data_IF_574350869765
#
_entry.id   IF_574350869765
#
_cell.length_a   1.000
_cell.length_b   1.000
_cell.length_c   1.000
_cell.angle_alpha   90.00
_cell.angle_beta   90.00
_cell.angle_gamma   90.00
#
_symmetry.space_group_name_H-M   'P 1'
#
loop_
_entity.id
_entity.type
_entity.pdbx_description
1 polymer ?
#
# COMPACT_ATOMS: atom_id res chain seq x y z
N UNK A 1 -5.81 4.58 -20.11
CA UNK A 1 -5.57 5.83 -20.20
C UNK A 1 -4.10 6.27 -19.41
N UNK A 2 -3.90 7.28 -20.60
CA UNK A 2 -2.45 7.94 -20.19
C UNK A 2 -2.20 9.41 -19.69
N UNK A 3 -2.28 10.44 -18.86
CA UNK A 3 -1.93 11.42 -17.99
C UNK A 3 -0.73 11.56 -18.36
N UNK A 4 -0.41 12.90 -18.62
CA UNK A 4 1.52 13.31 -18.86
C UNK A 4 1.32 14.01 -17.45
N UNK A 5 0.61 14.74 -16.69
CA UNK A 5 0.32 15.81 -15.74
C UNK A 5 -0.33 15.12 -14.26
N UNK A 6 -0.45 15.32 -13.36
CA UNK A 6 -1.55 15.42 -11.95
C UNK A 6 -2.59 14.81 -12.64
N UNK A 7 -2.99 14.65 -11.98
CA UNK A 7 -4.88 13.75 -11.68
C UNK A 7 -5.38 13.98 -10.94
N UNK A 8 -7.11 14.52 -10.85
CA UNK A 8 -7.71 15.51 -9.73
C UNK A 8 -7.93 14.14 -8.96
N UNK A 9 -8.52 14.15 -7.83
CA UNK A 9 -9.43 12.89 -7.26
C UNK A 9 -10.12 11.71 -7.76
N UNK A 10 -9.53 11.12 -7.23
CA UNK A 10 -10.58 9.76 -7.59
C UNK A 10 -10.28 8.71 -9.04
N UNK A 11 -8.73 9.23 -9.44
CA UNK A 11 -8.33 8.64 -10.68
C UNK A 11 -8.62 6.56 -10.46
N UNK A 12 -9.36 6.50 -11.31
CA UNK A 12 -8.99 4.82 -11.46
C UNK A 12 -10.09 4.80 -10.47
N UNK A 13 -11.47 5.63 -10.27
CA UNK A 13 -12.48 5.05 -8.74
C UNK A 13 -13.02 3.98 -9.52
N UNK A 14 -13.49 3.21 -8.31
CA UNK A 14 -14.44 2.02 -9.15
C UNK A 14 -13.80 0.76 -10.51
N UNK A 15 -12.68 1.23 -10.61
CA UNK A 15 -12.04 0.60 -12.17
C UNK A 15 -12.19 -0.69 -12.02
N UNK A 16 -12.60 -1.31 -13.52
CA UNK A 16 -13.14 -3.05 -13.37
C UNK A 16 -11.76 -3.25 -14.13
N UNK A 17 -11.26 -3.02 -14.87
CA UNK A 17 -10.07 -3.89 -15.73
C UNK A 17 -9.64 -2.29 -16.38
N UNK A 18 -8.51 -2.28 -17.64
CA UNK A 18 -7.62 -1.80 -17.97
C UNK A 18 -6.64 -1.31 -17.59
N UNK A 19 -5.98 -0.25 -18.07
CA UNK A 19 -5.01 0.34 -17.75
C UNK A 19 -4.28 2.12 -17.45
N UNK A 20 -4.03 2.45 -16.31
CA UNK A 20 -4.30 4.16 -15.93
C UNK A 20 -2.04 4.17 -16.00
N UNK A 21 -2.11 5.02 -16.61
CA UNK A 21 -0.60 5.29 -16.23
C UNK A 21 -0.71 6.91 -16.35
N UNK A 22 -0.20 7.56 -15.21
CA UNK A 22 0.16 8.77 -14.84
C UNK A 22 1.44 9.20 -14.30
N UNK A 23 1.97 9.72 -14.62
CA UNK A 23 3.34 10.44 -14.52
C UNK A 23 3.67 11.16 -13.92
N UNK A 24 2.31 12.46 -13.05
CA UNK A 24 2.36 13.03 -12.42
C UNK A 24 1.66 12.41 -10.94
N UNK A 25 1.54 13.19 -9.76
CA UNK A 25 0.94 13.09 -8.80
C UNK A 25 -0.41 12.84 -8.99
N UNK A 26 -1.47 12.16 -8.02
CA UNK A 26 -2.68 12.01 -8.19
C UNK A 26 -3.47 12.16 -7.02
N UNK A 27 -4.48 12.53 -7.30
CA UNK A 27 -5.11 13.32 -6.03
C UNK A 27 -5.95 12.02 -5.15
N UNK A 28 -6.08 12.29 -3.59
CA UNK A 28 -7.08 11.46 -2.83
C UNK A 28 -7.62 10.28 -3.17
N UNK A 29 -8.11 9.00 -2.48
CA UNK A 29 -9.04 8.49 -3.27
C UNK A 29 -8.80 7.92 -4.46
N UNK A 30 -7.36 7.73 -5.08
CA UNK A 30 -7.06 6.89 -6.05
C UNK A 30 -7.11 5.48 -6.26
N UNK A 31 -8.32 5.01 -7.12
CA UNK A 31 -8.20 3.52 -7.44
C UNK A 31 -9.34 2.92 -6.37
N UNK A 32 -9.74 3.58 -5.69
CA UNK A 32 -10.82 3.23 -4.63
C UNK A 32 -11.41 2.22 -5.52
N UNK A 33 -11.84 1.64 -4.24
CA UNK A 33 -12.72 0.06 -5.19
C UNK A 33 -12.91 -0.77 -6.42
N UNK A 34 -11.49 -0.26 -6.24
CA UNK A 34 -10.71 -1.09 -8.06
C UNK A 34 -11.05 -2.68 -7.47
N UNK A 35 -12.01 -3.36 -8.89
CA UNK A 35 -12.03 -4.67 -8.67
C UNK A 35 -11.33 -5.31 -10.06
N UNK A 36 -10.43 -4.70 -10.63
CA UNK A 36 -9.45 -5.48 -11.65
C UNK A 36 -8.40 -4.19 -12.56
N UNK A 37 -7.57 -4.36 -13.04
CA UNK A 37 -6.80 -3.68 -13.73
C UNK A 37 -5.95 -2.98 -13.49
N UNK A 38 -5.09 -2.27 -13.70
CA UNK A 38 -3.54 -1.63 -13.34
C UNK A 38 -3.30 -0.28 -13.41
N UNK A 39 -3.05 -0.02 -12.36
CA UNK A 39 -2.66 1.69 -12.05
C UNK A 39 -1.39 1.92 -12.01
N UNK A 40 -0.25 2.51 -12.76
CA UNK A 40 0.91 3.16 -12.43
C UNK A 40 0.63 4.69 -12.22
N UNK A 41 1.25 4.55 -11.25
CA UNK A 41 1.85 6.42 -10.66
C UNK A 41 3.15 6.25 -10.55
N UNK A 42 3.28 7.83 -11.48
CA UNK A 42 5.04 7.84 -11.29
C UNK A 42 5.42 9.15 -10.41
N UNK A 43 4.38 10.11 -9.93
CA UNK A 43 3.95 10.58 -8.99
C UNK A 43 4.02 10.32 -7.12
N UNK A 44 3.11 10.87 -6.42
CA UNK A 44 2.81 10.49 -5.28
C UNK A 44 1.01 10.82 -4.74
N UNK A 45 0.72 10.21 -4.35
CA UNK A 45 -0.56 10.84 -3.43
C UNK A 45 -0.53 11.19 -2.38
N UNK A 46 -2.01 11.54 -1.81
CA UNK A 46 -2.39 12.40 -0.22
C UNK A 46 -2.38 11.16 0.99
N UNK A 47 -3.77 10.50 0.31
CA UNK A 47 -4.68 10.03 1.14
C UNK A 47 -5.39 8.91 0.23
N UNK A 48 -5.38 7.43 1.20
CA UNK A 48 -6.74 7.03 0.56
C UNK A 48 -6.52 6.18 -0.37
N UNK A 49 -4.85 5.76 -0.68
CA UNK A 49 -4.71 4.79 -2.47
C UNK A 49 -5.19 3.78 -2.20
N UNK A 50 -6.34 3.04 -3.23
CA UNK A 50 -6.47 1.86 -3.10
C UNK A 50 -7.62 1.57 -2.01
N UNK A 51 -8.21 2.48 -1.30
CA UNK A 51 -9.14 2.02 0.12
C UNK A 51 -10.11 1.36 -0.69
N UNK A 52 -10.02 0.56 -0.33
CA UNK A 52 -11.47 -0.98 -0.66
C UNK A 52 -11.27 -1.62 -1.74
N UNK A 53 -10.12 -1.68 -2.17
CA UNK A 53 -9.65 -2.28 -3.78
C UNK A 53 -10.09 -3.89 -3.13
N UNK A 54 -10.96 -4.79 -4.58
CA UNK A 54 -11.12 -6.00 -4.16
C UNK A 54 -10.14 -6.91 -5.33
N UNK A 55 -9.42 -6.26 -6.34
CA UNK A 55 -8.82 -6.81 -7.12
C UNK A 55 -8.03 -5.68 -7.54
N UNK A 56 -6.50 -6.11 -8.50
CA UNK A 56 -6.39 -5.78 -9.51
C UNK A 56 -4.94 -5.11 -8.86
N UNK A 57 -3.65 -3.97 -9.93
CA UNK A 57 -2.44 -3.87 -9.12
C UNK A 57 -2.44 -2.47 -9.27
N UNK A 58 -1.99 -1.92 -8.34
CA UNK A 58 -1.43 -0.60 -8.31
C UNK A 58 -0.24 -0.59 -8.10
N UNK A 59 0.69 0.57 -8.77
CA UNK A 59 2.31 0.61 -8.33
C UNK A 59 2.48 2.07 -8.20
N UNK A 60 3.11 2.85 -7.17
CA UNK A 60 3.38 4.05 -6.78
C UNK A 60 4.84 4.06 -7.06
N UNK A 61 5.63 5.17 -7.36
CA UNK A 61 7.13 5.25 -6.86
C UNK A 61 7.25 5.99 -6.20
N UNK A 62 6.36 7.48 -6.30
CA UNK A 62 6.49 8.80 -5.21
C UNK A 62 5.82 7.88 -3.49
N UNK A 63 5.42 9.30 -3.29
CA UNK A 63 4.95 9.12 -1.59
C UNK A 63 3.73 8.74 -1.81
N UNK A 64 3.32 7.41 -0.93
CA UNK A 64 2.37 6.52 -1.10
C UNK A 64 0.93 7.00 -0.07
N UNK A 65 1.18 8.19 0.48
CA UNK A 65 -0.48 8.89 1.45
C UNK A 65 -0.37 7.85 2.35
N UNK A 66 -0.92 8.69 3.07
CA UNK A 66 -1.83 8.06 4.42
C UNK A 66 -2.85 7.24 4.06
N UNK A 67 -3.10 6.12 5.17
CA UNK A 67 -4.22 4.98 4.84
C UNK A 67 -4.17 4.47 3.22
N UNK A 68 -3.38 4.07 3.30
CA UNK A 68 -3.02 3.19 1.63
C UNK A 68 -3.63 1.50 1.60
N UNK A 69 -4.12 1.37 1.33
CA UNK A 69 -5.06 -0.16 1.22
C UNK A 69 -6.10 -0.06 2.11
N UNK A 70 -6.79 1.21 2.74
CA UNK A 70 -7.55 0.87 4.03
C UNK A 70 -8.77 0.27 3.29
N UNK A 71 -9.26 -1.48 4.55
CA UNK A 71 -10.29 -1.67 4.01
C UNK A 71 -10.07 -2.88 2.49
N UNK A 72 -8.68 -2.40 2.56
CA UNK A 72 -8.63 -3.53 1.00
C UNK A 72 -9.04 -4.81 1.64
N UNK A 73 -9.63 -5.61 0.18
CA UNK A 73 -10.32 -7.03 0.14
C UNK A 73 -9.18 -8.01 -0.57
N UNK A 74 -8.48 -7.69 -1.81
CA UNK A 74 -7.96 -8.56 -2.26
C UNK A 74 -6.57 -7.56 -3.09
N UNK A 75 -6.26 -7.76 -4.41
CA UNK A 75 -5.37 -7.31 -4.97
C UNK A 75 -4.30 -7.17 -4.15
N UNK A 76 -2.86 -6.53 -5.24
CA UNK A 76 -1.85 -6.04 -5.08
C UNK A 76 -1.80 -4.48 -4.69
N UNK A 77 -0.98 -3.60 -4.03
CA UNK A 77 -0.43 -2.59 -3.73
C UNK A 77 1.07 -2.27 -3.67
N UNK A 78 2.00 -1.91 -4.55
CA UNK A 78 3.47 -1.62 -4.66
C UNK A 78 3.81 -0.54 -4.04
N UNK A 79 4.16 0.02 -2.79
CA UNK A 79 4.87 1.00 -2.61
C UNK A 79 6.25 1.18 -2.86
N UNK A 80 6.65 1.65 -3.62
CA UNK A 80 8.25 2.11 -4.40
C UNK A 80 9.61 3.08 -3.53
N UNK A 81 8.09 4.13 -2.65
CA UNK A 81 9.28 4.47 -1.92
C UNK A 81 7.91 5.00 -0.47
N UNK A 82 8.26 6.06 0.57
CA UNK A 82 7.87 5.96 1.48
C UNK A 82 6.25 5.80 2.12
N UNK A 83 5.80 5.47 2.78
CA UNK A 83 4.01 6.02 2.69
C UNK A 83 3.98 6.60 4.11
N UNK A 84 3.04 7.00 4.44
CA UNK A 84 2.28 7.25 5.83
C UNK A 84 2.06 6.76 6.43
N UNK A 85 1.04 6.75 8.03
CA UNK A 85 0.26 6.53 8.78
C UNK A 85 -0.64 5.78 8.29
N UNK A 86 -0.64 4.26 9.31
CA UNK A 86 -2.43 3.71 8.71
C UNK A 86 -2.03 2.63 7.62
N UNK A 87 -0.98 2.29 6.69
CA UNK A 87 -0.92 1.64 5.84
C UNK A 87 -1.79 0.01 6.41
N UNK A 88 -2.39 -0.45 5.23
CA UNK A 88 -3.64 -1.50 5.76
C UNK A 88 -4.58 -1.53 6.86
N UNK A 89 -5.20 -0.03 6.83
CA UNK A 89 -5.67 -0.17 7.93
C UNK A 89 -6.97 -1.15 8.08
N UNK A 90 -8.11 -1.39 8.50
CA UNK A 90 -8.56 -2.71 8.36
C UNK A 90 -8.66 -3.40 7.07
N UNK A 91 -7.69 -3.65 6.48
CA UNK A 91 -7.31 -4.61 5.39
C UNK A 91 -8.03 -5.79 5.59
N UNK A 92 -8.67 -6.48 5.16
CA UNK A 92 -8.92 -8.10 5.12
C UNK A 92 -8.57 -8.90 3.83
N UNK A 93 -7.62 -8.71 2.76
CA UNK A 93 -6.84 -8.97 2.00
C UNK A 93 -6.26 -8.19 0.73
N UNK A 94 -5.61 -9.08 0.47
CA UNK A 94 -4.75 -8.93 -0.55
C UNK A 94 -3.42 -8.74 -0.28
N UNK A 95 -2.48 -7.97 -0.90
CA UNK A 95 -1.09 -8.09 -0.50
C UNK A 95 -0.28 -6.36 -0.85
N UNK A 96 -0.07 -5.78 0.10
CA UNK A 96 0.70 -4.35 0.24
C UNK A 96 2.37 -4.82 0.29
N UNK A 97 3.07 -4.37 -0.31
CA UNK A 97 4.61 -4.60 -0.61
C UNK A 97 4.73 -3.10 -0.59
N UNK A 98 5.94 -2.70 0.79
CA UNK A 98 6.65 -1.41 0.86
C UNK A 98 8.18 -1.35 0.54
N UNK A 99 8.59 -0.84 -0.24
CA UNK A 99 9.95 -0.86 -0.58
C UNK A 99 10.54 0.26 0.57
N UNK A 100 10.25 1.13 0.61
CA UNK A 100 10.35 2.29 1.38
C UNK A 100 9.77 1.91 3.25
N UNK A 101 10.04 2.89 4.02
CA UNK A 101 9.35 2.88 5.58
C UNK A 101 8.39 3.58 5.20
N UNK A 102 7.17 3.13 5.90
CA UNK A 102 5.81 3.26 6.56
C UNK A 102 6.08 3.79 7.45
N UNK A 103 4.53 4.64 7.89
CA UNK A 103 4.55 5.66 9.21
C UNK A 103 3.73 4.61 9.77
N UNK A 104 3.77 5.10 11.56
CA UNK A 104 2.77 4.22 12.25
C UNK A 104 1.85 3.86 12.33
N UNK A 105 1.08 2.62 13.19
CA UNK A 105 0.44 1.65 12.67
C UNK A 105 0.04 0.74 11.70
N UNK A 106 0.95 0.52 10.95
CA UNK A 106 0.52 -0.14 9.68
C UNK A 106 0.01 -1.27 10.15
N UNK A 107 -0.99 -1.84 9.69
CA UNK A 107 -1.90 -3.04 9.73
C UNK A 107 -2.90 -3.12 10.69
N UNK A 108 -3.50 -1.80 11.26
CA UNK A 108 -4.52 -1.58 12.26
C UNK A 108 -5.73 -2.22 12.15
N UNK A 109 -5.84 -3.07 13.05
CA UNK A 109 -7.29 -3.74 13.01
C UNK A 109 -7.21 -4.07 11.74
N UNK A 110 -6.47 -4.74 11.13
CA UNK A 110 -6.25 -6.11 9.64
C UNK A 110 -6.98 -7.13 10.29
N UNK A 111 -7.64 -7.73 9.81
CA UNK A 111 -7.87 -8.84 9.58
C UNK A 111 -7.69 -9.78 8.49
N UNK A 112 -6.83 -9.96 8.02
CA UNK A 112 -6.75 -10.92 6.80
C UNK A 112 -5.45 -9.89 6.19
N UNK A 113 -4.94 -10.76 4.92
CA UNK A 113 -3.88 -10.48 3.89
C UNK A 113 -2.61 -10.22 4.39
N UNK A 114 -1.69 -9.69 3.93
CA UNK A 114 -0.42 -9.73 3.52
C UNK A 114 0.24 -8.19 3.48
N UNK A 115 1.39 -7.92 4.46
CA UNK A 115 1.41 -6.21 4.73
C UNK A 115 3.45 -6.82 4.67
N UNK A 116 4.05 -6.42 3.88
CA UNK A 116 5.80 -6.67 3.41
C UNK A 116 6.25 -5.36 3.58
N UNK A 117 6.63 -5.00 4.66
CA UNK A 117 7.72 -3.70 4.84
C UNK A 117 9.32 -3.76 5.34
N UNK A 118 9.25 -4.00 3.65
CA UNK A 118 11.48 -4.34 3.61
C UNK A 118 11.93 -2.91 3.49
N UNK A 119 11.63 -1.50 3.86
CA UNK A 119 11.70 -0.74 4.69
C UNK A 119 11.45 -0.25 6.03
N UNK A 120 10.74 -1.53 6.69
CA UNK A 120 10.34 -1.37 7.96
C UNK A 120 9.37 0.14 8.03
N UNK A 121 8.26 -0.53 9.38
CA UNK A 121 7.77 0.51 10.03
C UNK A 121 7.94 1.27 11.34
N UNK A 122 7.36 2.77 11.27
CA UNK A 122 7.85 3.11 12.75
C UNK A 122 6.53 2.57 13.48
N UNK A 123 7.28 2.71 14.95
CA UNK A 123 6.53 2.13 15.71
C UNK A 123 5.28 3.09 15.94
N UNK A 124 4.21 2.91 17.21
CA UNK A 124 3.79 1.87 17.30
C UNK A 124 2.96 0.44 15.77
N UNK A 125 3.56 -0.25 15.45
CA UNK A 125 2.88 -0.73 14.46
C UNK A 125 1.68 -0.87 14.91
N UNK A 126 0.46 -1.01 13.76
CA UNK A 126 -1.38 -1.25 14.17
C UNK A 126 -1.70 -2.96 15.00
N UNK A 127 -2.23 -2.54 16.04
CA UNK A 127 -3.20 -4.08 16.52
C UNK A 127 -3.74 -4.96 15.31
N UNK A 128 -3.20 -6.02 14.75
CA UNK A 128 -3.22 -7.00 14.16
C UNK A 128 -4.47 -7.84 14.44
N UNK A 129 -5.89 -8.21 13.91
CA UNK A 129 -6.92 -9.51 14.27
C UNK A 129 -6.65 -10.75 13.77
N UNK A 130 -5.91 -10.31 12.60
CA UNK A 130 -5.22 -11.63 11.54
C UNK A 130 -4.26 -11.25 10.40
N UNK A 131 -4.23 -12.10 9.59
CA UNK A 131 -3.28 -11.46 8.03
C UNK A 131 -2.23 -11.69 8.92
N UNK A 132 -0.92 -11.05 8.09
CA UNK A 132 0.51 -10.92 8.24
C UNK A 132 0.89 -9.91 8.63
N UNK A 133 2.13 -9.54 8.85
CA UNK A 133 2.98 -8.15 8.64
C UNK A 133 4.49 -9.35 8.70
N UNK A 134 4.95 -8.68 7.44
CA UNK A 134 6.38 -9.27 7.24
C UNK A 134 7.13 -8.03 7.19
N UNK A 135 8.12 -8.03 8.65
CA UNK A 135 9.04 -7.15 8.63
C UNK A 135 10.48 -7.03 8.26
N UNK A 136 11.57 -6.29 7.82
CA UNK A 136 12.53 -7.14 7.49
C UNK A 136 13.37 -7.63 8.67
N UNK A 137 14.36 -8.86 8.23
CA UNK A 137 15.50 -9.25 8.80
C UNK A 137 16.31 -8.54 9.28
N UNK A 138 16.54 -7.04 10.14
CA UNK A 138 17.13 -6.84 10.05
C UNK A 138 17.49 -6.64 11.75
N UNK A 139 18.48 -5.28 12.98
CA UNK A 139 18.65 -5.39 13.90
C UNK A 139 18.97 -6.93 14.01
N UNK A 140 18.40 -6.94 15.54
CA UNK A 140 18.34 -8.47 16.49
C UNK A 140 18.75 -9.78 16.23
N UNK A 141 17.49 -9.83 15.60
CA UNK A 141 17.07 -10.94 14.81
C UNK A 141 17.21 -11.36 14.02
N UNK A 142 18.01 -10.66 12.62
CA UNK A 142 18.96 -10.86 11.35
C UNK A 142 19.82 -11.58 12.15
N UNK A 143 21.06 -10.98 13.38
CA UNK A 143 21.60 -11.04 13.76
C UNK A 143 21.67 -12.45 14.46
N UNK A 144 20.67 -12.73 15.28
CA UNK A 144 20.29 -14.02 16.07
C UNK A 144 20.26 -15.02 15.18
N UNK A 145 19.94 -15.15 13.69
CA UNK A 145 19.45 -15.94 12.97
C UNK A 145 20.63 -16.41 12.19
N UNK A 146 21.37 -15.24 12.07
CA UNK A 146 23.12 -15.48 11.35
C UNK A 146 24.14 -16.21 11.98
N UNK A 147 23.74 -15.80 13.43
CA UNK A 147 24.86 -16.49 14.37
C UNK A 147 24.49 -17.42 15.49
N UNK A 148 23.18 -17.77 15.34
CA UNK A 148 22.70 -18.80 16.55
C UNK A 148 21.52 -19.60 16.22
N UNK A 149 21.10 -19.51 14.90
CA UNK A 149 20.01 -20.27 14.28
C UNK A 149 20.23 -20.68 13.12
#
# INVERSE_FOLDING_TARGET
IYARSDTGRWAGYEMKGGKIVAEGDVGPGACKNMTGGECYIGGSTEDALGMGMKDGKIVIDGFGGYQVGRGMQGGEIHLMDTAGSHVGLQMKGGTIRAAGMVGPYAGEDMTGGDIYLKGGGESPLGKIKGGHIHLPESGIIGWLRRYFL
#
